data_IF_110577504524
#
_entry.id   IF_110577504524
#
_cell.length_a   1.000
_cell.length_b   1.000
_cell.length_c   1.000
_cell.angle_alpha   90.00
_cell.angle_beta   90.00
_cell.angle_gamma   90.00
#
_symmetry.space_group_name_H-M   'P 1'
#
loop_
_entity.id
_entity.type
_entity.pdbx_description
1 polymer ?
#
# COMPACT_ATOMS: atom_id res chain seq x y z
N UNK A 1 43.64 3.22 39.79
CA UNK A 1 42.58 2.71 39.04
C UNK A 1 41.52 3.49 38.56
N UNK A 2 41.38 3.76 36.92
CA UNK A 2 40.74 4.42 36.29
C UNK A 2 41.17 4.88 34.87
N UNK A 3 40.67 3.94 33.78
CA UNK A 3 40.42 4.59 32.50
C UNK A 3 39.06 3.97 32.33
N UNK A 4 38.06 5.42 32.05
CA UNK A 4 37.13 5.44 31.57
C UNK A 4 35.77 4.50 30.39
N UNK A 5 35.19 3.83 30.79
CA UNK A 5 35.07 2.84 29.61
C UNK A 5 34.34 3.56 28.75
N UNK A 6 34.79 4.33 27.65
CA UNK A 6 34.25 4.89 26.62
C UNK A 6 32.95 4.08 26.04
N UNK A 7 32.44 4.53 26.69
CA UNK A 7 30.66 3.84 26.29
C UNK A 7 30.08 4.47 25.03
N UNK A 8 30.28 4.00 24.14
CA UNK A 8 29.89 4.73 22.59
C UNK A 8 28.28 4.95 22.77
N UNK A 9 28.06 5.94 22.22
CA UNK A 9 26.51 6.03 21.68
C UNK A 9 26.14 5.66 21.28
N UNK A 10 25.06 5.25 20.89
CA UNK A 10 24.57 4.48 19.90
C UNK A 10 23.65 5.53 18.83
N UNK A 11 25.00 5.75 17.86
CA UNK A 11 24.88 6.82 16.70
C UNK A 11 23.52 5.73 15.55
N UNK A 12 22.76 5.64 16.00
CA UNK A 12 21.60 5.40 14.67
C UNK A 12 20.23 4.97 15.70
N UNK A 13 19.21 5.64 15.93
CA UNK A 13 17.71 5.32 16.44
C UNK A 13 16.43 6.01 15.80
N UNK A 14 16.68 6.53 14.59
CA UNK A 14 15.90 6.90 13.51
C UNK A 14 15.14 6.35 12.57
N UNK A 15 14.02 6.13 12.64
CA UNK A 15 12.66 5.38 12.12
C UNK A 15 11.35 6.46 11.90
N UNK A 16 11.33 5.95 10.70
CA UNK A 16 10.09 6.93 9.98
C UNK A 16 9.08 5.65 10.25
N UNK A 17 8.18 7.33 10.20
CA UNK A 17 6.14 6.56 11.31
C UNK A 17 5.80 5.58 9.44
N UNK A 18 5.37 4.29 10.00
CA UNK A 18 4.56 3.37 8.75
C UNK A 18 3.66 4.47 8.09
N UNK A 19 3.61 3.82 6.82
CA UNK A 19 2.84 4.94 5.86
C UNK A 19 1.62 3.77 5.90
N UNK A 20 1.33 2.49 6.38
CA UNK A 20 -0.16 1.72 6.07
C UNK A 20 -0.09 1.36 5.00
N UNK A 21 0.57 1.29 4.22
CA UNK A 21 0.21 0.63 2.69
C UNK A 21 -0.34 -0.67 2.71
N UNK A 22 -0.52 -0.97 1.73
CA UNK A 22 -0.78 -2.24 1.53
C UNK A 22 -2.29 -2.31 0.50
N UNK A 23 -3.05 -3.93 0.41
CA UNK A 23 -4.38 -3.98 0.25
C UNK A 23 -5.81 -3.30 1.30
N UNK A 24 -6.59 -2.73 1.13
CA UNK A 24 -7.19 -2.63 2.39
C UNK A 24 -8.81 -2.76 1.49
N UNK A 25 -9.21 -3.55 0.32
CA UNK A 25 -10.12 -4.43 -0.36
C UNK A 25 -9.40 -5.54 -1.08
N UNK A 26 -9.75 -6.93 -0.14
CA UNK A 26 -9.17 -8.07 -0.74
C UNK A 26 -10.35 -8.68 -2.43
N UNK A 27 -9.77 -9.62 -2.47
CA UNK A 27 -10.11 -10.24 -3.67
C UNK A 27 -11.93 -10.84 -3.07
N UNK A 28 -12.95 -10.54 -4.13
CA UNK A 28 -14.44 -10.78 -3.29
C UNK A 28 -14.81 -9.78 -2.71
N UNK A 29 -14.22 -8.70 -2.45
CA UNK A 29 -14.96 -7.55 -1.58
C UNK A 29 -16.04 -6.54 -2.03
N UNK A 30 -16.68 -6.50 -1.43
CA UNK A 30 -18.14 -5.25 -1.95
C UNK A 30 -17.07 -4.12 -2.17
N UNK A 31 -17.22 -3.25 -3.33
CA UNK A 31 -16.76 -1.80 -3.01
C UNK A 31 -17.47 -0.74 -3.73
N UNK A 32 -17.87 0.46 -3.27
CA UNK A 32 -19.06 1.30 -4.02
C UNK A 32 -17.55 2.32 -5.08
N UNK A 33 -18.35 3.22 -5.64
CA UNK A 33 -17.01 4.13 -6.22
C UNK A 33 -16.34 5.30 -5.10
N UNK A 34 -15.17 5.31 -5.70
CA UNK A 34 -13.97 5.83 -4.54
C UNK A 34 -13.68 5.02 -3.44
N UNK A 35 -14.22 3.89 -3.33
CA UNK A 35 -13.15 3.09 -2.17
C UNK A 35 -11.99 2.77 -2.84
N UNK A 36 -10.99 2.63 -2.12
CA UNK A 36 -9.62 2.47 -2.08
C UNK A 36 -9.30 1.38 -1.70
N UNK A 37 -8.57 0.52 -3.16
CA UNK A 37 -8.26 -1.10 -2.87
C UNK A 37 -7.01 -1.33 -2.60
N UNK A 38 -5.96 -0.58 -2.90
CA UNK A 38 -4.24 -0.58 -2.47
C UNK A 38 -3.75 0.55 -2.64
N UNK A 39 -3.11 0.43 -1.15
CA UNK A 39 -1.83 2.00 -1.51
C UNK A 39 -0.88 1.18 -1.75
N UNK A 40 -0.03 1.69 -2.20
CA UNK A 40 1.35 1.26 -2.61
C UNK A 40 2.20 2.12 -2.85
N UNK A 41 3.88 2.14 -3.27
CA UNK A 41 4.51 2.77 -3.91
C UNK A 41 5.34 1.99 -5.17
N UNK A 42 4.94 2.84 -5.99
CA UNK A 42 5.36 2.49 -7.53
C UNK A 42 3.80 1.15 -7.68
N UNK A 43 4.31 0.63 -9.34
CA UNK A 43 3.19 -0.16 -9.51
C UNK A 43 3.40 -1.89 -9.14
N UNK A 44 3.16 -1.65 -8.20
CA UNK A 44 2.94 -3.63 -7.66
C UNK A 44 1.76 -3.90 -8.60
N UNK A 45 0.86 -3.54 -7.90
CA UNK A 45 -0.70 -3.74 -9.12
C UNK A 45 -0.61 -2.83 -9.99
N UNK A 46 -1.49 -3.26 -10.60
CA UNK A 46 -1.80 -2.52 -12.07
C UNK A 46 -3.11 -2.26 -11.66
N UNK A 47 -3.82 -0.81 -12.48
CA UNK A 47 -5.28 -0.53 -13.03
C UNK A 47 -5.92 -1.85 -14.12
N UNK A 48 -6.95 -2.33 -13.59
CA UNK A 48 -8.14 -3.07 -14.84
C UNK A 48 -9.27 -2.47 -14.76
N UNK A 49 -9.89 -3.38 -15.11
CA UNK A 49 -11.52 -3.08 -15.40
C UNK A 49 -12.40 -1.92 -13.88
N UNK A 50 -13.00 -0.99 -14.16
CA UNK A 50 -13.66 0.19 -13.52
C UNK A 50 -12.51 0.78 -12.25
N UNK A 51 -10.88 0.75 -12.26
CA UNK A 51 -10.15 1.05 -11.47
C UNK A 51 -9.75 1.90 -12.36
N UNK A 52 -8.74 2.63 -11.17
CA UNK A 52 -7.81 3.71 -11.51
C UNK A 52 -7.05 4.25 -10.46
N UNK A 53 -5.58 4.86 -11.12
CA UNK A 53 -4.58 4.90 -10.12
C UNK A 53 -4.58 6.58 -9.85
N UNK A 54 -4.18 6.74 -8.61
CA UNK A 54 -4.12 8.24 -8.23
C UNK A 54 -2.54 8.27 -8.26
N UNK A 55 -2.50 9.99 -8.28
CA UNK A 55 -0.53 10.50 -8.41
C UNK A 55 0.29 9.91 -7.46
N UNK A 56 -0.27 9.08 -6.45
CA UNK A 56 0.43 8.80 -5.18
C UNK A 56 0.18 6.86 -5.30
N UNK A 57 -0.09 6.45 -7.01
CA UNK A 57 0.33 4.87 -6.73
C UNK A 57 -0.94 4.44 -6.20
N UNK A 58 -1.57 4.78 -5.62
CA UNK A 58 -3.21 4.08 -4.94
C UNK A 58 -4.68 3.80 -6.41
N UNK A 59 -4.70 2.65 -5.62
CA UNK A 59 -5.65 1.90 -6.67
C UNK A 59 -7.11 2.74 -6.20
N UNK A 60 -7.75 3.19 -6.65
CA UNK A 60 -9.43 3.24 -6.34
C UNK A 60 -10.33 2.64 -7.06
N UNK A 61 -11.65 2.33 -6.74
CA UNK A 61 -12.90 2.02 -7.85
C UNK A 61 -13.69 3.23 -8.31
N UNK A 62 -13.73 3.03 -9.88
CA UNK A 62 -14.90 3.81 -10.64
C UNK A 62 -15.86 3.31 -10.70
N UNK A 63 -16.36 2.09 -10.20
CA UNK A 63 -17.77 1.74 -10.01
C UNK A 63 -18.25 0.99 -8.78
N UNK A 64 -19.55 0.87 -8.67
CA UNK A 64 -19.87 -0.24 -7.27
C UNK A 64 -19.84 -1.57 -8.60
N UNK A 65 -19.62 -2.71 -7.28
CA UNK A 65 -19.32 -3.94 -7.78
C UNK A 65 -18.33 -4.88 -6.64
N UNK A 66 -17.77 -6.03 -6.99
CA UNK A 66 -16.71 -6.79 -6.47
C UNK A 66 -15.18 -6.68 -6.81
N UNK A 67 -14.59 -6.33 -5.93
CA UNK A 67 -13.29 -6.50 -6.06
C UNK A 67 -12.06 -7.95 -6.60
N UNK A 68 -11.73 -8.38 -8.03
CA UNK A 68 -10.88 -9.31 -8.49
C UNK A 68 -9.46 -8.96 -9.07
N UNK A 69 -8.04 -9.97 -8.27
CA UNK A 69 -6.99 -9.73 -8.70
C UNK A 69 -6.60 -10.86 -9.72
N UNK A 70 -6.31 -10.21 -10.86
CA UNK A 70 -6.21 -11.04 -11.95
C UNK A 70 -4.75 -11.28 -11.79
N UNK A 71 -4.55 -12.87 -12.79
CA UNK A 71 -3.02 -12.69 -13.08
C UNK A 71 -2.41 -11.94 -13.29
N UNK A 72 -0.63 -11.54 -13.39
CA UNK A 72 0.11 -10.03 -13.27
C UNK A 72 -0.75 -9.15 -12.79
N UNK A 73 -0.95 -9.30 -11.28
CA UNK A 73 -1.19 -8.32 -10.62
C UNK A 73 -2.13 -7.17 -10.79
N UNK A 74 -3.00 -7.17 -11.84
CA UNK A 74 -4.14 -6.21 -12.27
C UNK A 74 -5.44 -6.28 -11.52
N UNK A 75 -6.07 -5.36 -10.82
CA UNK A 75 -6.79 -4.92 -10.18
C UNK A 75 -7.97 -4.24 -11.01
N UNK A 76 -9.29 -5.27 -10.97
CA UNK A 76 -10.60 -5.16 -11.56
C UNK A 76 -11.61 -5.07 -10.59
N UNK A 77 -12.26 -4.01 -10.68
CA UNK A 77 -13.84 -4.48 -10.17
C UNK A 77 -15.12 -4.41 -11.39
N UNK A 78 -15.77 -5.64 -10.65
CA UNK A 78 -16.77 -6.02 -11.67
C UNK A 78 -17.87 -6.53 -10.99
#
# INVERSE_FOLDING_TARGET
MAKKKATGSVKNGRDSISKRLGIKKGNGSKVICGNIIVRQRGLKFKNGTNTKIGKDYTIYSMSKGKVFFVKSNIVCVI
#
